data_IF_992581158208
#
_entry.id   IF_992581158208
#
_cell.length_a   1.000
_cell.length_b   1.000
_cell.length_c   1.000
_cell.angle_alpha   90.00
_cell.angle_beta   90.00
_cell.angle_gamma   90.00
#
_symmetry.space_group_name_H-M   'P 1'
#
loop_
_entity.id
_entity.type
_entity.pdbx_description
1 polymer ?
#
# COMPACT_ATOMS: atom_id res chain seq x y z
N UNK A 1 4.29 -1.84 -2.53
CA UNK A 1 5.37 -0.28 -2.65
C UNK A 1 7.09 -1.01 -3.28
N UNK A 2 7.68 -0.70 -3.51
CA UNK A 2 8.91 -1.05 -4.11
C UNK A 2 10.30 0.14 -3.73
N UNK A 3 10.84 -0.30 -2.50
CA UNK A 3 11.99 0.29 -2.08
C UNK A 3 12.90 0.66 -2.97
N UNK A 4 13.27 1.86 -3.58
CA UNK A 4 14.14 1.91 -4.52
C UNK A 4 15.58 2.86 -3.71
N UNK A 5 17.14 3.09 -4.14
CA UNK A 5 17.88 3.68 -3.79
C UNK A 5 17.96 4.95 -4.64
N UNK A 6 17.83 5.28 -5.59
CA UNK A 6 17.90 6.15 -6.59
C UNK A 6 16.46 6.24 -7.43
N UNK A 7 15.28 7.41 -6.98
CA UNK A 7 14.36 7.21 -7.64
C UNK A 7 13.80 7.76 -9.07
N UNK A 8 14.72 8.85 -9.02
CA UNK A 8 15.12 9.24 -10.50
C UNK A 8 15.04 7.92 -11.67
N UNK A 9 16.72 7.28 -10.90
CA UNK A 9 17.32 6.16 -11.75
C UNK A 9 16.07 5.28 -12.26
N UNK A 10 15.23 4.93 -10.83
CA UNK A 10 13.74 4.01 -11.16
C UNK A 10 12.47 4.62 -11.82
N UNK A 11 12.74 5.44 -11.95
CA UNK A 11 11.35 6.58 -12.54
C UNK A 11 12.08 6.17 -14.29
N UNK A 12 13.29 6.75 -14.73
CA UNK A 12 13.53 6.62 -15.68
C UNK A 12 13.76 5.21 -16.33
N UNK A 13 14.04 4.07 -15.94
CA UNK A 13 13.76 2.79 -15.92
C UNK A 13 12.27 2.35 -16.33
N UNK A 14 11.61 2.43 -15.42
CA UNK A 14 10.21 2.05 -15.67
C UNK A 14 9.05 2.85 -16.42
N UNK A 15 9.70 4.78 -17.22
CA UNK A 15 9.19 4.71 -18.25
C UNK A 15 9.73 4.32 -19.60
N UNK A 16 10.92 3.61 -19.43
CA UNK A 16 11.61 2.49 -20.80
C UNK A 16 10.88 1.15 -20.70
N UNK A 17 10.47 0.86 -19.86
CA UNK A 17 9.04 -0.02 -19.79
C UNK A 17 8.02 0.36 -20.48
N UNK A 18 7.66 1.74 -20.85
CA UNK A 18 6.14 1.97 -21.09
C UNK A 18 5.46 2.68 -19.99
N UNK A 19 5.94 2.14 -18.79
CA UNK A 19 4.72 2.67 -18.07
C UNK A 19 4.78 3.99 -17.91
N UNK A 20 3.29 4.92 -17.83
CA UNK A 20 3.40 6.06 -16.98
C UNK A 20 3.45 6.20 -15.80
N UNK A 21 4.05 7.05 -15.33
CA UNK A 21 4.24 7.75 -13.50
C UNK A 21 3.67 8.68 -13.37
N UNK A 22 3.09 8.88 -12.23
CA UNK A 22 2.53 9.72 -11.56
C UNK A 22 3.94 11.21 -11.30
N UNK A 23 3.69 12.61 -10.83
CA UNK A 23 4.36 12.90 -10.90
C UNK A 23 5.18 13.23 -9.13
N UNK A 24 6.05 13.22 -9.08
CA UNK A 24 7.05 13.13 -7.77
C UNK A 24 6.20 13.27 -6.71
N UNK A 25 5.74 12.82 -5.98
CA UNK A 25 5.50 12.87 -4.56
C UNK A 25 6.13 13.04 -3.45
N UNK A 26 6.12 13.78 -2.50
CA UNK A 26 6.67 14.18 -1.40
C UNK A 26 5.98 13.84 0.06
N UNK A 27 5.67 13.04 0.39
CA UNK A 27 5.35 12.78 1.92
C UNK A 27 5.78 13.85 3.26
N UNK A 28 4.63 13.95 4.09
CA UNK A 28 4.78 15.18 5.14
C UNK A 28 6.02 14.25 5.86
N UNK A 29 6.33 13.07 6.08
CA UNK A 29 6.98 12.56 6.45
C UNK A 29 8.68 12.02 6.13
N UNK A 30 8.81 12.73 5.07
CA UNK A 30 10.42 12.68 4.25
C UNK A 30 10.38 11.93 2.89
N UNK A 31 9.44 10.67 3.35
CA UNK A 31 9.57 10.08 1.95
C UNK A 31 9.27 10.65 1.03
N UNK A 32 9.83 10.04 -0.56
CA UNK A 32 9.17 10.57 -1.91
C UNK A 32 9.16 9.25 -3.04
N UNK A 33 7.89 9.46 -3.51
CA UNK A 33 7.94 8.27 -4.34
C UNK A 33 7.57 8.55 -5.92
N UNK A 34 6.94 7.68 -7.00
CA UNK A 34 6.42 7.85 -8.24
C UNK A 34 5.06 6.85 -8.10
N UNK A 35 4.43 7.30 -8.43
CA UNK A 35 3.00 6.09 -8.77
C UNK A 35 3.38 5.30 -10.14
N UNK A 36 2.26 4.22 -10.01
CA UNK A 36 2.47 3.49 -11.78
C UNK A 36 1.12 3.06 -11.20
N UNK A 37 -0.18 3.91 -11.98
CA UNK A 37 -1.25 3.83 -11.60
C UNK A 37 -2.28 3.13 -12.58
N UNK A 38 -2.93 1.73 -11.63
CA UNK A 38 -3.37 0.82 -12.91
C UNK A 38 -5.32 0.82 -12.00
N UNK A 39 -5.94 1.07 -13.04
CA UNK A 39 -7.15 0.54 -12.50
C UNK A 39 -7.46 0.97 -11.24
N UNK A 40 -7.95 0.39 -10.05
CA UNK A 40 -8.08 0.33 -8.37
C UNK A 40 -6.91 0.56 -7.87
N UNK A 41 -5.45 0.19 -8.06
CA UNK A 41 -4.68 -0.40 -7.52
C UNK A 41 -3.44 0.56 -8.04
N UNK A 42 -2.20 0.35 -7.67
CA UNK A 42 -0.82 1.34 -8.35
C UNK A 42 0.60 0.35 -7.62
N UNK A 43 1.42 0.81 -8.58
CA UNK A 43 3.13 0.42 -7.95
C UNK A 43 2.88 1.78 -7.45
N UNK A 44 3.77 1.74 -6.51
CA UNK A 44 5.11 2.89 -5.71
C UNK A 44 6.20 2.78 -5.71
N UNK A 45 7.14 3.10 -6.42
CA UNK A 45 8.09 3.56 -6.40
C UNK A 45 9.13 4.47 -5.05
N UNK A 46 9.32 3.57 -3.95
CA UNK A 46 9.69 5.01 -2.76
C UNK A 46 10.86 5.01 -2.73
N UNK A 47 11.73 6.11 -2.12
CA UNK A 47 12.62 6.36 -1.52
C UNK A 47 12.60 7.23 -0.46
N UNK A 48 13.02 6.42 0.97
CA UNK A 48 13.36 6.92 2.04
C UNK A 48 14.49 7.99 2.75
N UNK A 49 14.94 9.06 2.47
CA UNK A 49 16.36 9.92 2.57
C UNK A 49 16.05 10.49 3.95
N UNK A 50 14.97 10.46 4.28
CA UNK A 50 14.58 11.80 5.27
C UNK A 50 14.40 10.14 6.61
N UNK A 51 15.23 10.28 8.25
CA UNK A 51 15.35 9.61 8.82
C UNK A 51 13.88 9.70 9.65
N UNK A 52 13.43 9.09 10.03
CA UNK A 52 11.78 8.86 10.58
C UNK A 52 11.39 7.59 11.20
N UNK A 53 10.76 7.10 12.30
CA UNK A 53 10.38 5.64 12.57
C UNK A 53 9.50 5.41 11.93
N UNK A 54 8.52 5.32 10.81
CA UNK A 54 8.19 4.92 9.67
C UNK A 54 8.50 4.94 8.81
N UNK A 55 9.74 4.87 8.34
CA UNK A 55 11.12 5.21 7.29
C UNK A 55 11.78 4.33 7.63
N UNK A 56 12.27 3.68 9.02
CA UNK A 56 13.25 2.93 9.47
C UNK A 56 13.24 1.60 8.28
N UNK A 57 12.23 0.73 8.78
CA UNK A 57 12.29 -1.04 7.71
C UNK A 57 12.68 -0.14 6.43
N UNK A 58 12.47 1.12 5.56
CA UNK A 58 12.34 0.75 4.20
C UNK A 58 13.97 1.38 4.02
N UNK A 59 14.55 2.06 4.84
CA UNK A 59 16.10 2.67 5.03
C UNK A 59 16.78 1.45 5.31
N UNK A 60 16.50 0.31 5.73
CA UNK A 60 16.87 -0.74 6.02
C UNK A 60 16.66 -1.84 5.46
N UNK A 61 15.70 -1.83 4.71
CA UNK A 61 15.23 -3.18 2.97
C UNK A 61 16.56 -3.23 2.39
N UNK A 62 16.60 -1.98 1.55
CA UNK A 62 17.57 -2.30 0.13
C UNK A 62 16.45 -2.06 -0.53
N UNK A 63 17.10 -2.45 -1.80
CA UNK A 63 15.93 -2.33 -3.24
C UNK A 63 15.25 -3.52 -2.92
N UNK A 64 13.40 -3.76 -3.41
CA UNK A 64 12.96 -4.50 -3.85
C UNK A 64 11.31 -4.11 -3.38
N UNK A 65 10.70 -5.26 -3.90
CA UNK A 65 9.52 -5.44 -3.43
C UNK A 65 8.88 -5.19 -1.27
N UNK A 66 9.42 -3.98 -0.90
CA UNK A 66 9.68 -4.11 0.65
C UNK A 66 7.64 -4.56 1.53
N UNK A 67 6.57 -3.84 0.82
CA UNK A 67 5.41 -3.71 1.48
C UNK A 67 4.27 -3.43 0.66
N UNK A 68 2.92 -4.61 1.18
CA UNK A 68 2.01 -4.57 0.30
C UNK A 68 1.36 -3.41 1.10
N UNK A 69 0.50 -2.52 0.35
CA UNK A 69 -0.56 -1.91 0.93
C UNK A 69 -2.00 -1.77 0.70
N UNK A 70 -2.88 -2.39 1.95
CA UNK A 70 -4.13 -2.83 1.27
C UNK A 70 -4.86 -1.55 1.46
N UNK A 71 -6.01 -1.70 0.70
CA UNK A 71 -6.93 -0.64 1.06
C UNK A 71 -8.13 -0.36 2.25
N UNK A 72 -8.18 0.36 2.65
CA UNK A 72 -9.50 0.17 3.76
C UNK A 72 -10.18 1.99 3.45
N UNK A 73 -11.88 1.27 3.30
CA UNK A 73 -12.51 2.94 3.95
C UNK A 73 -12.04 3.19 5.19
N UNK A 74 -12.64 2.58 6.43
CA UNK A 74 -12.06 3.40 7.95
C UNK A 74 -11.31 2.74 8.62
N UNK A 75 -9.44 3.78 8.72
CA UNK A 75 -8.89 3.24 9.12
C UNK A 75 -9.13 3.49 10.79
N UNK A 76 -10.15 4.10 11.67
CA UNK A 76 -10.81 3.48 12.75
C UNK A 76 -10.92 2.31 13.28
N UNK A 77 -11.94 2.05 12.25
CA UNK A 77 -12.47 0.43 12.38
C UNK A 77 -11.19 -0.50 12.51
N UNK A 78 -10.57 -0.26 10.91
CA UNK A 78 -9.02 -1.05 10.97
C UNK A 78 -8.21 -1.42 11.76
N UNK A 79 -8.30 -0.14 12.88
CA UNK A 79 -7.42 -0.42 14.15
C UNK A 79 -8.32 -0.91 15.38
N UNK A 80 -9.67 -0.80 15.05
CA UNK A 80 -10.12 -1.04 16.32
C UNK A 80 -10.74 -2.83 16.20
N UNK A 81 -10.59 -3.06 14.81
CA UNK A 81 -10.28 -4.91 14.71
C UNK A 81 -8.81 -5.03 15.04
N UNK A 82 -7.76 -4.72 14.73
CA UNK A 82 -6.13 -5.11 14.91
C UNK A 82 -5.60 -4.74 16.27
N UNK A 83 -6.05 -3.76 16.80
CA UNK A 83 -5.59 -3.60 17.98
C UNK A 83 -5.01 -4.56 19.07
N UNK A 84 -5.78 -5.58 19.35
CA UNK A 84 -5.83 -6.60 19.73
C UNK A 84 -4.67 -7.98 19.68
N UNK A 85 -4.40 -7.53 18.09
CA UNK A 85 -2.74 -8.06 17.71
C UNK A 85 -1.94 -7.20 17.64
N UNK A 86 -1.51 -6.09 18.18
CA UNK A 86 -0.95 -5.31 17.61
C UNK A 86 -0.43 -4.26 16.60
N UNK A 87 -1.88 -3.85 16.50
CA UNK A 87 -1.99 -2.71 15.75
C UNK A 87 -1.43 -1.51 15.97
N UNK A 88 -0.67 -0.12 15.81
CA UNK A 88 -0.97 0.83 16.32
C UNK A 88 -2.02 2.07 15.85
N UNK A 89 -2.20 2.60 16.74
CA UNK A 89 -3.36 4.26 16.25
C UNK A 89 -2.79 4.54 14.31
N UNK A 90 -3.75 4.98 14.19
CA UNK A 90 -3.95 5.39 12.80
C UNK A 90 -2.67 6.49 12.91
N UNK A 91 -1.97 6.82 11.56
CA UNK A 91 -1.19 7.83 11.54
C UNK A 91 -1.40 8.29 10.19
N UNK A 92 -2.18 9.78 10.38
CA UNK A 92 -2.17 10.65 8.94
C UNK A 92 -0.68 11.02 8.24
N UNK A 93 -0.98 10.65 6.97
CA UNK A 93 0.23 10.73 6.23
C UNK A 93 -0.56 12.27 5.19
N UNK A 94 0.61 12.94 4.44
CA UNK A 94 -0.17 13.61 3.50
C UNK A 94 0.68 14.05 2.27
N UNK A 95 0.75 14.38 1.29
CA UNK A 95 1.66 15.14 0.46
C UNK A 95 0.84 16.13 -0.56
N UNK A 96 1.87 17.51 -0.68
CA UNK A 96 1.36 18.43 -2.08
C UNK A 96 1.13 17.64 -3.25
N UNK A 97 0.10 17.63 -4.04
CA UNK A 97 -0.12 17.19 -5.83
C UNK A 97 -1.07 18.44 -6.23
N UNK A 98 -1.00 18.42 -7.92
CA UNK A 98 -1.42 19.11 -8.66
C UNK A 98 -3.06 19.10 -7.94
N UNK A 99 -3.72 20.55 -7.67
CA UNK A 99 -4.85 20.59 -7.94
C UNK A 99 -5.47 20.45 -5.94
N UNK A 100 -4.23 20.19 -5.20
CA UNK A 100 -4.83 19.79 -3.96
C UNK A 100 -3.52 19.15 -2.98
N UNK A 101 -4.40 18.39 -1.78
CA UNK A 101 -3.56 17.44 -0.74
C UNK A 101 -3.65 16.62 -0.90
N UNK A 102 -3.17 15.28 -1.19
CA UNK A 102 -3.28 13.90 -1.03
C UNK A 102 -2.87 13.32 0.22
N UNK A 103 -4.19 13.30 0.95
CA UNK A 103 -4.36 12.58 2.63
C UNK A 103 -4.57 11.14 2.24
N UNK A 104 -3.94 10.61 3.34
CA UNK A 104 -4.10 8.84 3.58
C UNK A 104 -3.92 8.93 5.24
N UNK A 105 -4.48 7.89 5.92
CA UNK A 105 -4.57 7.14 7.31
C UNK A 105 -3.87 5.94 7.10
N UNK A 106 -2.94 5.59 7.99
CA UNK A 106 -2.12 4.32 7.58
C UNK A 106 -2.42 3.63 8.93
N UNK A 107 -2.56 2.32 9.20
CA UNK A 107 -2.58 1.34 10.11
C UNK A 107 -1.68 0.16 9.94
N UNK A 108 -0.84 0.13 10.63
CA UNK A 108 -0.15 -1.15 10.91
C UNK A 108 0.47 -2.23 12.09
N UNK A 109 0.35 -3.76 12.26
CA UNK A 109 0.60 -3.94 13.08
C UNK A 109 2.20 -3.95 13.51
N UNK A 110 3.04 -3.88 14.60
CA UNK A 110 3.95 -3.85 15.32
C UNK A 110 4.93 -5.23 15.00
N UNK A 111 5.78 -5.26 14.42
CA UNK A 111 6.91 -6.51 14.18
C UNK A 111 6.51 -6.45 12.70
N UNK A 112 5.34 -6.49 11.92
CA UNK A 112 4.96 -6.38 10.62
C UNK A 112 5.20 -5.35 9.25
N UNK A 113 5.94 -4.98 9.32
CA UNK A 113 6.52 -3.65 8.39
C UNK A 113 6.55 -3.85 6.78
N UNK A 114 6.05 -5.04 6.29
CA UNK A 114 5.89 -5.44 4.83
C UNK A 114 4.58 -5.09 4.68
N UNK A 115 3.70 -5.48 5.64
CA UNK A 115 1.78 -4.93 5.33
C UNK A 115 1.55 -3.94 6.20
N UNK A 116 0.71 -2.91 5.60
CA UNK A 116 0.15 -2.31 6.02
C UNK A 116 -1.53 -1.41 5.54
N UNK A 117 -1.84 -1.09 5.79
CA UNK A 117 -3.30 -0.98 6.10
C UNK A 117 -3.63 1.16 5.74
N UNK A 118 -3.97 1.13 4.22
CA UNK A 118 -4.40 2.59 3.75
C UNK A 118 -5.48 3.10 3.69
N UNK A 119 -6.08 4.06 4.80
CA UNK A 119 -7.24 4.63 4.06
C UNK A 119 -7.21 5.61 3.13
N UNK A 120 -7.34 6.17 1.99
CA UNK A 120 -7.19 7.36 1.08
C UNK A 120 -8.06 8.07 0.90
N UNK A 121 -7.77 9.58 1.64
CA UNK A 121 -9.22 10.22 2.10
C UNK A 121 -9.44 11.34 0.96
N UNK A 122 -8.32 11.38 0.11
CA UNK A 122 -8.56 12.18 -1.09
C UNK A 122 -7.83 11.79 -2.34
N UNK A 123 -8.62 10.51 -2.65
CA UNK A 123 -8.07 9.71 -4.10
C UNK A 123 -8.05 10.21 -5.21
N UNK A 124 -9.30 11.59 -5.20
CA UNK A 124 -9.31 12.15 -6.60
C UNK A 124 -8.46 12.53 -7.27
N UNK A 125 -7.50 12.71 -6.26
CA UNK A 125 -6.21 13.90 -6.72
C UNK A 125 -5.29 12.52 -6.86
N UNK A 126 -5.11 11.40 -6.89
CA UNK A 126 -4.07 10.22 -7.48
C UNK A 126 -4.47 9.52 -8.46
N UNK A 127 -5.88 9.17 -8.12
CA UNK A 127 -6.19 8.28 -9.42
C UNK A 127 -6.79 8.99 -10.33
N UNK A 128 -6.00 9.88 -11.26
CA UNK A 128 -6.53 10.59 -12.26
C UNK A 128 -6.34 9.85 -14.04
N UNK A 129 -6.84 9.92 -14.85
CA UNK A 129 -7.15 9.03 -16.02
C UNK A 129 -6.27 9.41 -16.86
N UNK A 130 -5.50 10.22 -16.84
CA UNK A 130 -4.24 10.59 -17.46
C UNK A 130 -2.98 9.68 -17.16
N UNK A 131 -2.74 9.42 -15.90
CA UNK A 131 -1.75 8.32 -15.30
C UNK A 131 -1.69 7.16 -15.46
N UNK A 132 -3.26 6.27 -15.37
CA UNK A 132 -3.44 5.14 -15.98
C UNK A 132 -3.60 4.87 -17.60
N UNK A 133 -2.83 5.54 -18.39
CA UNK A 133 -2.99 4.83 -19.40
C UNK A 133 -1.50 5.02 -20.22
N UNK A 134 -1.46 3.67 -20.35
CA UNK A 134 0.48 3.08 -20.25
C UNK A 134 1.05 2.70 -21.92
N UNK A 135 2.02 3.23 -22.71
CA UNK A 135 2.73 2.71 -24.11
C UNK A 135 2.88 1.35 -23.92
N UNK A 136 2.97 0.82 -22.85
CA UNK A 136 3.36 -0.90 -23.06
C UNK A 136 1.72 -1.65 -23.23
N UNK A 137 0.50 -0.76 -22.57
CA UNK A 137 -0.34 -1.55 -22.94
C UNK A 137 -0.99 -1.75 -21.67
N UNK A 138 -0.02 -1.89 -20.23
CA UNK A 138 -0.71 -2.24 -19.26
C UNK A 138 -1.41 -1.87 -18.34
N UNK A 139 -2.52 -2.51 -17.56
CA UNK A 139 -4.26 -1.59 -17.64
C UNK A 139 -4.46 -2.27 -15.78
N UNK A 140 -3.87 -3.53 -15.37
CA UNK A 140 -4.26 -3.90 -13.79
C UNK A 140 -2.77 -4.66 -13.21
N UNK A 141 -2.85 -4.15 -12.20
CA UNK A 141 -1.71 -5.47 -11.54
C UNK A 141 -2.67 -6.80 -10.61
N UNK A 142 -2.27 -7.96 -11.78
CA UNK A 142 -2.93 -9.10 -11.28
C UNK A 142 -2.75 -9.97 -10.72
N UNK A 143 -1.44 -10.31 -10.33
CA UNK A 143 -0.46 -10.83 -9.12
C UNK A 143 0.84 -10.18 -8.69
N UNK A 144 0.68 -10.56 -7.61
CA UNK A 144 2.30 -10.30 -6.51
C UNK A 144 2.84 -11.80 -6.24
N UNK A 145 3.57 -11.87 -6.76
CA UNK A 145 4.50 -13.21 -6.43
C UNK A 145 6.25 -12.51 -5.15
N UNK A 146 6.16 -13.08 -4.28
CA UNK A 146 7.55 -13.32 -3.06
C UNK A 146 7.62 -14.46 -2.51
N UNK A 147 9.29 -14.68 -3.11
CA UNK A 147 10.14 -15.68 -2.75
C UNK A 147 11.30 -15.01 -1.42
N UNK A 148 10.92 -15.43 -0.21
CA UNK A 148 11.99 -15.30 0.48
C UNK A 148 11.70 -16.43 2.02
N UNK A 149 12.43 -16.94 2.69
CA UNK A 149 12.67 -17.93 3.42
C UNK A 149 11.57 -17.40 4.54
N UNK A 150 11.13 -16.52 4.88
CA UNK A 150 9.94 -15.63 5.87
C UNK A 150 9.41 -14.32 5.53
N UNK A 151 8.64 -14.98 4.25
CA UNK A 151 8.02 -13.17 3.33
C UNK A 151 7.13 -12.89 4.58
N UNK A 152 6.71 -13.14 5.43
CA UNK A 152 5.80 -12.24 6.39
C UNK A 152 6.19 -12.57 7.79
N UNK A 153 7.22 -12.78 8.49
CA UNK A 153 7.84 -12.82 9.36
C UNK A 153 7.10 -11.72 10.79
N UNK A 154 6.61 -12.16 11.90
CA UNK A 154 5.92 -10.82 12.35
C UNK A 154 4.41 -10.90 12.25
N UNK A 155 3.90 -11.09 11.11
CA UNK A 155 2.49 -10.97 11.40
C UNK A 155 1.54 -11.96 12.15
N UNK A 156 0.51 -12.13 13.43
CA UNK A 156 0.11 -12.79 13.93
C UNK A 156 -0.59 -13.76 13.01
N UNK A 157 -0.24 -15.21 13.25
CA UNK A 157 -0.41 -16.61 12.47
C UNK A 157 -1.78 -16.69 12.23
N UNK A 158 -2.92 -16.36 12.79
CA UNK A 158 -4.18 -15.73 11.99
C UNK A 158 -4.63 -15.43 10.52
N UNK A 159 -3.20 -15.07 9.80
CA UNK A 159 -3.81 -14.37 8.46
C UNK A 159 -3.12 -15.89 7.84
N UNK A 160 -4.30 -16.55 7.21
CA UNK A 160 -4.33 -17.68 6.47
C UNK A 160 -4.05 -16.93 4.53
N UNK A 161 -2.99 -17.69 4.07
CA UNK A 161 -2.74 -17.35 2.57
C UNK A 161 -3.54 -19.02 1.83
N UNK A 162 -4.57 -18.52 0.99
CA UNK A 162 -4.79 -19.74 0.39
C UNK A 162 -4.01 -20.10 -1.39
N UNK A 163 -4.42 -21.09 -1.33
CA UNK A 163 -3.20 -21.76 -2.78
C UNK A 163 -3.90 -20.89 -3.87
N UNK A 164 -4.81 -19.66 -3.68
CA UNK A 164 -5.20 -19.08 -4.83
C UNK A 164 -4.99 -17.01 -4.51
N UNK A 165 -3.85 -17.42 -3.66
CA UNK A 165 -3.69 -15.96 -3.05
C UNK A 165 -4.52 -15.08 -2.56
N UNK A 166 -5.25 -15.66 -1.65
CA UNK A 166 -6.19 -15.04 -1.32
C UNK A 166 -5.54 -15.08 0.32
N UNK A 167 -5.38 -13.34 0.88
CA UNK A 167 -5.62 -12.98 2.16
C UNK A 167 -6.58 -13.13 3.02
N UNK A 168 -6.40 -14.02 3.95
CA UNK A 168 -7.80 -14.02 4.99
C UNK A 168 -7.02 -13.81 6.22
N UNK A 169 -8.20 -13.00 6.78
CA UNK A 169 -7.61 -12.38 8.04
C UNK A 169 -9.29 -12.90 8.73
N UNK A 170 -8.76 -13.89 9.81
CA UNK A 170 -10.35 -14.75 10.75
C UNK A 170 -10.80 -13.35 11.37
N UNK A 171 -11.93 -13.19 11.03
CA UNK A 171 -13.05 -12.38 11.68
C UNK A 171 -13.42 -11.22 10.82
N UNK A 172 -13.08 -11.21 9.27
CA UNK A 172 -13.30 -10.33 8.42
C UNK A 172 -14.09 -10.81 7.17
N UNK A 173 -14.92 -10.72 6.44
CA UNK A 173 -15.50 -11.49 4.89
C UNK A 173 -15.33 -10.41 3.51
N UNK A 174 -14.94 -11.15 2.98
CA UNK A 174 -14.34 -10.41 1.52
C UNK A 174 -15.93 -9.60 0.88
N UNK A 175 -15.85 -7.88 0.69
CA UNK A 175 -16.74 -7.64 -0.20
C UNK A 175 -16.39 -7.34 -1.46
N UNK A 176 -16.85 -8.34 -2.79
CA UNK A 176 -17.12 -8.43 -3.70
C UNK A 176 -17.63 -7.19 -4.63
N UNK A 177 -18.03 -6.68 -4.31
CA UNK A 177 -18.33 -5.37 -5.14
C UNK A 177 -17.34 -3.85 -4.99
N UNK A 178 -16.54 -3.87 -4.26
CA UNK A 178 -15.17 -3.14 -3.70
C UNK A 178 -13.74 -3.82 -4.77
N UNK A 179 -13.36 -3.10 -5.51
CA UNK A 179 -11.91 -3.68 -5.78
C UNK A 179 -11.25 -3.43 -5.74
N UNK A 180 -10.14 -4.12 -4.68
CA UNK A 180 -9.18 -4.02 -3.85
C UNK A 180 -9.70 -5.13 -3.19
N UNK A 181 -8.78 -5.58 -1.80
CA UNK A 181 -9.23 -6.30 -0.71
C UNK A 181 -10.09 -5.24 0.38
N UNK A 182 -11.02 -5.38 0.71
CA UNK A 182 -11.58 -4.42 1.68
C UNK A 182 -12.10 -5.64 2.63
N UNK A 183 -11.64 -5.09 4.03
CA UNK A 183 -11.69 -5.94 5.03
C UNK A 183 -13.35 -5.39 5.37
N UNK A 184 -14.28 -5.97 5.47
CA UNK A 184 -15.09 -5.70 6.36
C UNK A 184 -15.69 -6.50 8.11
N UNK A 185 -16.17 -5.32 9.28
CA UNK A 185 -16.53 -6.65 9.93
C UNK A 185 -17.47 -7.73 9.83
N UNK A 186 -17.66 -9.10 10.61
CA UNK A 186 -18.24 -10.02 10.13
C UNK A 186 -19.60 -9.44 10.36
N UNK A 187 -20.75 -9.23 9.69
CA UNK A 187 -21.74 -9.28 10.28
C UNK A 187 -22.48 -10.34 11.13
N UNK A 188 -22.51 -9.87 12.13
CA UNK A 188 -23.44 -10.43 13.40
C UNK A 188 -24.65 -11.00 12.53
N UNK A 189 -24.43 -12.53 12.43
CA UNK A 189 -25.95 -13.13 11.92
C UNK A 189 -26.65 -13.17 13.77
N UNK A 190 -28.06 -12.17 13.61
CA UNK A 190 -28.85 -12.36 13.93
C UNK A 190 -29.22 -13.20 14.48
N UNK A 191 -29.26 -13.90 15.82
CA UNK A 191 -29.74 -15.26 16.31
C UNK A 191 -31.47 -15.39 15.85
#
# INVERSE_FOLDING_TARGET
MIAVRDLDQAASDFKKLGFTLAPRGHHSIGSQNHCIMFGKTYLELLVAPVAHPWLDYYRAFGEGLAAIALSTEDADATYTLLKSKGARPPMDLSRPVEGGIAKFRLVQIDGSPQIFFVQHLTRQFIWRPEWQKHANGARELVHVSLSAKKPLDGLPISIDWNTKGELRIEGLEKNLASAGVALSPLRQQST
#
